data_IF_761936534119
#
_entry.id   IF_761936534119
#
_cell.length_a   1.000
_cell.length_b   1.000
_cell.length_c   1.000
_cell.angle_alpha   90.00
_cell.angle_beta   90.00
_cell.angle_gamma   90.00
#
_symmetry.space_group_name_H-M   'P 1'
#
loop_
_entity.id
_entity.type
_entity.pdbx_description
1 polymer ?
#
# COMPACT_ATOMS: atom_id res chain seq x y z
N UNK A 1 2.69 -21.14 5.58
CA UNK A 1 1.07 -20.69 5.28
C UNK A 1 0.42 -19.41 5.73
N UNK A 2 0.39 -18.46 4.67
CA UNK A 2 -0.05 -17.15 5.47
C UNK A 2 -1.40 -16.99 5.28
N UNK A 3 -2.22 -16.01 5.85
CA UNK A 3 -3.47 -16.28 5.91
C UNK A 3 -4.04 -14.24 6.08
N UNK A 4 -3.88 -13.92 5.36
CA UNK A 4 -4.74 -12.50 5.22
C UNK A 4 -5.93 -12.01 4.61
N UNK A 5 -6.69 -11.05 5.28
CA UNK A 5 -7.50 -10.22 4.91
C UNK A 5 -7.46 -9.59 3.71
N UNK A 6 -8.34 -9.66 2.55
CA UNK A 6 -8.47 -9.24 1.37
C UNK A 6 -9.66 -8.24 1.11
N UNK A 7 -10.41 -7.43 0.94
CA UNK A 7 -11.36 -7.09 0.96
C UNK A 7 -12.22 -6.17 -1.00
N UNK A 8 -10.54 -6.52 -1.67
CA UNK A 8 -10.59 -6.67 -3.07
C UNK A 8 -10.99 -5.30 -3.75
N UNK A 9 -11.16 -4.47 -3.08
CA UNK A 9 -10.90 -2.40 -3.20
C UNK A 9 -9.86 -2.02 -2.10
N UNK A 10 -9.18 -1.80 -1.55
CA UNK A 10 -8.39 -1.00 -0.74
C UNK A 10 -7.01 -1.65 -0.77
N UNK A 11 -6.83 -2.49 -1.54
CA UNK A 11 -5.22 -2.96 -1.69
C UNK A 11 -4.94 -3.45 -0.58
N UNK A 12 -5.42 -3.18 0.86
CA UNK A 12 -4.92 -3.89 1.77
C UNK A 12 -4.63 -5.01 2.19
N UNK A 13 -5.19 -6.11 0.93
CA UNK A 13 -4.69 -7.35 1.18
C UNK A 13 -3.72 -7.73 0.74
N UNK A 14 -2.99 -6.53 -0.58
CA UNK A 14 -1.86 -6.66 -0.98
C UNK A 14 -1.05 -6.65 -0.06
N UNK A 15 -0.66 -5.28 0.88
CA UNK A 15 -0.32 -5.16 1.74
C UNK A 15 0.19 -6.31 3.05
N UNK A 16 -1.17 -6.54 3.55
CA UNK A 16 -1.00 -8.01 4.57
C UNK A 16 -0.27 -9.25 3.83
N UNK A 17 -0.73 -9.45 2.77
CA UNK A 17 0.01 -10.32 1.58
C UNK A 17 1.26 -10.47 1.48
N UNK A 18 2.09 -9.18 1.09
CA UNK A 18 3.31 -8.89 1.27
C UNK A 18 4.27 -8.55 2.49
N UNK A 19 3.46 -8.69 3.40
CA UNK A 19 4.03 -8.93 5.08
C UNK A 19 4.09 -10.04 5.32
N UNK A 20 3.24 -11.34 4.88
CA UNK A 20 3.16 -12.42 5.45
C UNK A 20 4.36 -13.06 4.14
N UNK A 21 4.44 -12.96 3.55
CA UNK A 21 5.69 -13.45 2.48
C UNK A 21 6.82 -12.92 2.46
N UNK A 22 7.29 -11.91 3.41
CA UNK A 22 8.33 -11.16 4.07
C UNK A 22 8.82 -12.45 5.12
N UNK A 23 7.50 -12.44 6.15
CA UNK A 23 8.09 -13.24 7.32
C UNK A 23 8.41 -14.49 6.64
N UNK A 24 7.43 -15.15 5.54
CA UNK A 24 7.64 -16.39 5.13
C UNK A 24 9.30 -16.34 4.83
N UNK A 25 10.04 -15.77 3.86
CA UNK A 25 11.25 -15.24 3.12
C UNK A 25 11.99 -15.04 4.70
N UNK A 26 11.75 -14.66 5.66
CA UNK A 26 12.91 -14.80 6.97
C UNK A 26 13.17 -13.58 7.36
N UNK A 27 12.38 -12.58 7.08
CA UNK A 27 12.03 -11.29 7.77
C UNK A 27 11.29 -11.90 8.85
N UNK A 28 12.17 -10.17 9.90
CA UNK A 28 11.36 -10.66 11.44
C UNK A 28 10.99 -9.48 11.77
N UNK A 29 9.90 -9.44 12.74
CA UNK A 29 9.16 -8.40 12.68
C UNK A 29 9.88 -6.94 13.28
N UNK A 30 9.67 -6.05 12.77
CA UNK A 30 10.50 -4.36 13.42
C UNK A 30 9.52 -4.34 14.58
N UNK A 31 10.15 -4.37 15.79
CA UNK A 31 9.94 -4.14 16.70
C UNK A 31 11.43 -4.07 18.03
N UNK A 32 12.76 -4.44 17.29
CA UNK A 32 14.01 -3.72 17.97
C UNK A 32 13.97 -2.52 18.30
N UNK A 33 15.04 -2.32 19.55
CA UNK A 33 15.13 -1.18 19.89
C UNK A 33 16.28 -0.32 19.29
N UNK A 34 16.42 -0.71 17.97
CA UNK A 34 17.83 -0.13 17.24
C UNK A 34 16.90 0.54 15.90
N UNK A 35 17.47 1.86 15.93
CA UNK A 35 16.88 3.25 15.36
C UNK A 35 16.79 1.93 13.76
N UNK A 36 15.64 2.34 13.38
CA UNK A 36 15.41 2.27 12.09
C UNK A 36 15.12 0.61 11.61
N UNK A 37 15.01 0.07 12.71
CA UNK A 37 13.89 -1.40 13.48
C UNK A 37 13.36 -1.51 14.16
N UNK A 38 12.67 0.05 14.73
CA UNK A 38 11.76 -0.02 15.56
C UNK A 38 10.16 0.04 14.94
N UNK A 39 9.53 -0.60 15.59
CA UNK A 39 8.03 -0.33 15.38
C UNK A 39 7.66 1.10 14.87
N UNK A 40 7.81 2.50 15.21
CA UNK A 40 7.49 3.71 15.44
C UNK A 40 8.08 4.03 14.00
N UNK A 41 8.37 3.12 13.29
CA UNK A 41 9.44 3.43 11.99
C UNK A 41 8.59 3.23 10.54
N UNK A 42 7.70 2.39 10.89
CA UNK A 42 6.72 2.44 10.31
C UNK A 42 6.71 0.99 8.77
N UNK A 43 7.79 0.61 8.70
CA UNK A 43 8.16 -0.45 7.35
C UNK A 43 6.88 -1.88 7.95
N UNK A 44 7.10 -2.41 6.54
CA UNK A 44 6.37 -3.27 5.96
C UNK A 44 6.25 -4.73 7.38
N UNK A 45 6.92 -4.90 7.89
CA UNK A 45 7.50 -5.87 9.14
C UNK A 45 6.73 -5.32 10.42
N UNK A 46 6.43 -4.45 10.39
CA UNK A 46 5.81 -3.55 11.83
C UNK A 46 4.15 -3.97 11.89
N UNK A 47 3.62 -3.77 12.85
CA UNK A 47 2.10 -3.99 12.92
C UNK A 47 0.96 -3.39 12.04
N UNK A 48 0.54 -4.15 11.65
CA UNK A 48 -0.69 -3.78 10.26
C UNK A 48 -0.88 -2.36 10.05
N UNK A 49 -1.53 -1.94 11.67
CA UNK A 49 -2.03 -0.94 11.55
C UNK A 49 -1.39 0.19 11.79
N UNK A 50 -0.01 -0.20 12.15
CA UNK A 50 1.15 1.25 12.58
C UNK A 50 2.14 0.75 10.84
N UNK A 51 2.01 -0.10 10.00
CA UNK A 51 3.11 -0.26 8.54
C UNK A 51 2.15 0.85 7.55
N UNK A 52 2.93 1.90 7.17
CA UNK A 52 3.04 2.98 6.53
C UNK A 52 3.82 2.89 5.30
N UNK A 53 4.83 2.09 5.52
CA UNK A 53 5.79 2.07 4.28
C UNK A 53 5.67 0.72 3.73
N UNK A 54 5.63 0.09 2.58
CA UNK A 54 5.75 -0.86 1.89
C UNK A 54 6.82 -1.31 1.54
N UNK A 55 7.74 -1.65 2.51
CA UNK A 55 9.03 -2.10 1.91
C UNK A 55 10.08 -2.42 3.22
N UNK A 56 10.90 -2.98 3.12
CA UNK A 56 11.14 -3.43 4.39
C UNK A 56 12.16 -2.40 5.48
N UNK A 57 12.41 -2.31 6.47
CA UNK A 57 13.58 -2.21 6.96
C UNK A 57 14.92 -2.77 7.01
N UNK A 58 16.41 -2.04 7.56
CA UNK A 58 17.80 -3.01 6.77
C UNK A 58 17.41 -3.92 7.40
N UNK A 59 16.92 -3.83 9.28
CA UNK A 59 17.07 -4.82 9.95
C UNK A 59 16.37 -6.33 9.26
N UNK A 60 14.68 -5.79 8.62
CA UNK A 60 14.40 -6.99 7.65
C UNK A 60 15.10 -7.66 6.48
N UNK A 61 15.37 -6.88 5.94
CA UNK A 61 16.27 -7.16 4.52
C UNK A 61 17.57 -7.87 4.93
N UNK A 62 18.51 -7.49 6.05
CA UNK A 62 19.57 -8.44 6.47
C UNK A 62 19.14 -9.83 7.01
N UNK A 63 17.80 -9.93 8.06
CA UNK A 63 17.23 -11.42 8.18
C UNK A 63 16.91 -11.93 7.15
N UNK A 64 16.06 -11.07 5.91
CA UNK A 64 15.82 -11.91 4.84
C UNK A 64 17.03 -12.92 3.77
N UNK A 65 18.42 -11.77 3.71
CA UNK A 65 19.60 -12.11 3.18
C UNK A 65 19.61 -13.27 4.04
N UNK A 66 20.15 -13.28 5.66
CA UNK A 66 20.78 -14.52 5.95
C UNK A 66 19.60 -15.82 5.72
N UNK A 67 18.32 -15.71 5.98
CA UNK A 67 17.69 -16.82 5.64
C UNK A 67 18.10 -17.38 4.57
N UNK A 68 18.19 -16.27 3.22
CA UNK A 68 18.53 -16.99 1.94
C UNK A 68 19.81 -17.75 1.70
N UNK A 69 21.03 -17.08 2.28
CA UNK A 69 22.20 -17.91 2.45
C UNK A 69 22.34 -18.80 3.34
N UNK A 70 21.49 -19.28 4.31
CA UNK A 70 21.46 -20.37 5.43
C UNK A 70 21.06 -21.55 4.71
N UNK A 71 19.51 -20.94 3.34
CA UNK A 71 18.82 -21.80 2.70
C UNK A 71 19.46 -22.18 1.39
N UNK A 72 20.30 -21.78 0.97
CA UNK A 72 21.12 -21.71 -0.48
C UNK A 72 21.08 -22.95 -1.07
N UNK A 73 21.12 -24.17 -0.52
CA UNK A 73 21.58 -25.47 -1.26
C UNK A 73 19.92 -26.15 -1.11
N UNK A 74 18.97 -25.88 -0.24
CA UNK A 74 17.84 -26.19 0.12
C UNK A 74 16.67 -25.53 -0.27
N UNK A 75 16.47 -24.82 -1.53
CA UNK A 75 15.41 -24.49 -1.89
C UNK A 75 15.07 -24.44 -3.09
N UNK A 76 13.27 -24.29 -3.07
CA UNK A 76 12.23 -23.88 -4.20
C UNK A 76 11.98 -22.68 -5.07
N UNK A 77 12.89 -22.23 -4.73
CA UNK A 77 12.94 -20.48 -5.26
C UNK A 77 14.06 -19.89 -6.40
N UNK A 78 14.60 -21.52 -6.56
CA UNK A 78 15.52 -20.56 -8.12
C UNK A 78 15.41 -21.03 -9.30
N UNK A 79 13.77 -21.83 -8.93
CA UNK A 79 13.47 -21.95 -10.54
C UNK A 79 12.46 -20.43 -10.94
N UNK A 80 12.79 -20.81 -12.64
CA UNK A 80 12.08 -19.48 -13.00
C UNK A 80 10.48 -20.06 -13.58
N UNK A 81 9.45 -19.51 -12.36
CA UNK A 81 8.10 -19.69 -12.87
C UNK A 81 7.31 -19.04 -14.21
N UNK A 82 6.50 -19.84 -15.04
CA UNK A 82 5.95 -19.69 -16.48
C UNK A 82 4.65 -18.54 -15.22
N UNK A 83 4.80 -17.20 -15.84
CA UNK A 83 4.04 -15.93 -15.20
C UNK A 83 2.41 -16.86 -15.86
N UNK A 84 1.51 -16.66 -14.75
CA UNK A 84 -0.13 -17.02 -15.01
C UNK A 84 -0.56 -15.92 -16.10
N UNK A 85 -0.19 -14.28 -15.79
CA UNK A 85 -0.43 -13.35 -16.76
C UNK A 85 0.59 -13.29 -17.41
N UNK A 86 0.56 -13.17 -18.31
CA UNK A 86 1.73 -12.33 -19.66
C UNK A 86 1.64 -10.89 -19.15
N UNK A 87 2.48 -10.26 -19.36
CA UNK A 87 2.58 -8.83 -19.55
C UNK A 87 1.67 -8.04 -19.23
N UNK A 88 1.41 -8.48 -17.72
CA UNK A 88 0.86 -7.69 -16.87
C UNK A 88 1.36 -6.25 -16.70
N UNK A 89 1.62 -5.36 -16.76
CA UNK A 89 2.01 -4.20 -16.11
C UNK A 89 1.26 -2.97 -15.83
N UNK A 90 -0.37 -3.45 -15.55
CA UNK A 90 -1.28 -2.39 -15.31
C UNK A 90 -0.62 -2.21 -13.46
N UNK A 91 -0.90 -0.53 -13.47
CA UNK A 91 -0.76 0.06 -11.62
C UNK A 91 -1.99 -0.38 -11.38
N UNK A 92 -2.07 -0.23 -9.74
CA UNK A 92 -3.31 -0.63 -8.96
C UNK A 92 -4.56 0.44 -9.95
N UNK A 93 -4.56 1.44 -9.54
CA UNK A 93 -5.25 2.79 -10.30
C UNK A 93 -6.20 2.30 -11.09
N UNK A 94 -5.72 1.07 -12.62
CA UNK A 94 -6.23 0.86 -13.36
C UNK A 94 -7.18 -0.59 -13.31
N UNK A 95 -7.17 -0.72 -12.11
CA UNK A 95 -8.41 -2.12 -11.56
C UNK A 95 -9.26 -1.37 -10.79
N UNK A 96 -8.96 0.04 -10.46
CA UNK A 96 -9.93 0.23 -9.20
C UNK A 96 -10.45 1.22 -10.51
N UNK A 97 -10.59 1.97 -11.65
CA UNK A 97 -10.61 3.05 -12.29
C UNK A 97 -12.23 2.98 -12.32
N UNK A 98 -12.63 1.48 -12.82
CA UNK A 98 -14.30 1.29 -12.85
C UNK A 98 -14.65 1.75 -11.65
N UNK A 99 -14.53 1.23 -10.24
CA UNK A 99 -15.28 1.15 -8.81
C UNK A 99 -14.95 2.65 -8.41
N UNK A 100 -14.09 3.57 -8.66
CA UNK A 100 -13.58 4.73 -8.17
C UNK A 100 -14.38 5.71 -8.96
N UNK A 101 -14.12 5.52 -10.43
CA UNK A 101 -14.45 6.41 -11.40
C UNK A 101 -16.39 6.32 -11.31
N UNK A 102 -17.06 5.16 -11.06
CA UNK A 102 -18.55 5.02 -10.85
C UNK A 102 -18.63 5.76 -9.47
N UNK A 103 -17.59 5.78 -8.39
CA UNK A 103 -18.71 6.22 -6.77
C UNK A 103 -18.79 5.00 -5.97
N UNK A 104 -18.25 3.98 -6.76
CA UNK A 104 -18.63 2.75 -5.98
C UNK A 104 -18.07 2.19 -4.70
N UNK A 105 -16.58 2.73 -4.68
CA UNK A 105 -16.20 2.55 -3.53
C UNK A 105 -15.37 4.08 -3.06
N UNK A 106 -15.85 4.21 -1.48
CA UNK A 106 -14.79 5.19 -1.10
C UNK A 106 -13.89 4.78 -0.55
N UNK A 107 -12.32 5.36 -0.32
CA UNK A 107 -11.44 4.43 -0.10
C UNK A 107 -11.25 5.20 1.11
N UNK A 108 -11.86 5.98 2.41
CA UNK A 108 -11.74 6.24 3.65
C UNK A 108 -12.22 5.02 4.58
N UNK A 109 -13.33 4.44 3.71
CA UNK A 109 -14.08 3.16 4.25
C UNK A 109 -13.96 2.19 4.13
N UNK A 110 -12.84 1.87 2.89
CA UNK A 110 -12.62 0.53 2.50
C UNK A 110 -11.00 0.32 3.44
N UNK A 111 -10.44 1.71 3.62
CA UNK A 111 -9.14 1.13 3.97
C UNK A 111 -9.34 1.14 5.44
N UNK A 112 -10.84 1.71 6.70
CA UNK A 112 -11.07 1.88 7.36
C UNK A 112 -12.17 1.13 7.76
N UNK A 113 -12.17 -0.07 7.50
CA UNK A 113 -13.19 -1.49 7.32
C UNK A 113 -13.82 -1.61 8.86
N UNK A 114 -13.09 -1.33 10.04
CA UNK A 114 -13.31 -1.00 11.32
C UNK A 114 -14.39 -0.29 12.08
N UNK A 115 -14.06 1.07 11.21
CA UNK A 115 -14.53 1.97 11.11
C UNK A 115 -15.48 3.07 10.47
N UNK A 116 -17.00 2.36 10.33
CA UNK A 116 -17.89 2.30 8.94
C UNK A 116 -18.04 4.27 8.68
N UNK A 117 -18.10 4.77 10.04
CA UNK A 117 -18.25 6.14 10.03
C UNK A 117 -17.28 7.11 9.71
N UNK A 118 -16.30 6.15 9.10
CA UNK A 118 -15.33 7.17 8.63
C UNK A 118 -15.24 6.74 7.02
N UNK A 119 -15.61 8.68 6.13
CA UNK A 119 -15.84 8.43 4.55
C UNK A 119 -15.11 9.39 4.37
N UNK A 120 -14.68 9.59 2.87
CA UNK A 120 -13.69 10.77 2.42
C UNK A 120 -14.43 11.96 2.73
N UNK A 121 -13.74 13.07 2.96
CA UNK A 121 -14.31 14.33 3.41
C UNK A 121 -15.19 14.70 2.28
N UNK A 122 -16.72 15.65 2.72
CA UNK A 122 -17.39 15.82 1.63
C UNK A 122 -16.23 17.40 0.55
N UNK A 123 -15.67 17.93 1.33
CA UNK A 123 -14.88 19.04 0.80
C UNK A 123 -13.83 18.58 0.14
N UNK A 124 -13.42 17.06 -0.17
CA UNK A 124 -12.74 16.57 -0.99
C UNK A 124 -13.50 16.52 -2.40
N UNK A 125 -14.18 17.49 -3.05
CA UNK A 125 -14.42 17.52 -3.95
C UNK A 125 -13.59 17.06 -5.47
N UNK A 126 -14.42 16.78 -6.61
CA UNK A 126 -13.69 16.63 -8.01
C UNK A 126 -12.72 17.19 -7.94
N UNK A 127 -12.33 18.10 -7.70
CA UNK A 127 -11.44 19.00 -7.94
C UNK A 127 -10.23 19.58 -7.19
N UNK A 128 -10.05 18.54 -5.81
CA UNK A 128 -8.91 18.35 -4.55
C UNK A 128 -8.06 17.06 -5.13
N UNK A 129 -9.11 16.06 -5.50
CA UNK A 129 -8.88 14.09 -6.45
C UNK A 129 -7.90 14.46 -6.84
N UNK A 130 -7.33 15.33 -8.21
CA UNK A 130 -6.88 15.74 -8.63
C UNK A 130 -5.42 16.18 -8.61
N UNK A 131 -5.29 17.29 -7.12
CA UNK A 131 -3.89 17.20 -6.54
C UNK A 131 -3.14 16.83 -5.80
N UNK A 132 -3.47 16.03 -4.92
CA UNK A 132 -2.57 15.02 -3.80
C UNK A 132 -2.93 13.74 -4.16
N UNK A 133 -1.68 12.55 -4.01
CA UNK A 133 -1.94 11.31 -3.92
C UNK A 133 -2.07 10.87 -2.57
N UNK A 134 -3.22 11.83 -1.87
CA UNK A 134 -4.25 11.38 -0.57
C UNK A 134 -5.16 11.71 -0.79
N UNK A 135 -6.09 10.81 0.03
CA UNK A 135 -7.61 11.20 0.43
C UNK A 135 -7.82 11.76 1.93
N UNK A 136 -8.38 12.84 2.26
CA UNK A 136 -8.79 13.26 3.39
C UNK A 136 -9.97 12.62 3.79
N UNK A 137 -9.76 11.36 5.08
CA UNK A 137 -11.30 11.26 5.87
C UNK A 137 -11.58 11.66 7.02
N UNK A 138 -13.49 11.73 7.17
CA UNK A 138 -13.65 12.87 8.19
C UNK A 138 -14.67 11.53 8.89
N UNK A 139 -15.16 12.02 9.73
CA UNK A 139 -16.41 11.28 10.45
C UNK A 139 -17.67 11.86 9.22
N UNK A 140 -18.53 11.10 9.34
CA UNK A 140 -19.57 11.04 8.15
C UNK A 140 -20.10 12.28 8.10
N UNK A 141 -20.83 12.60 9.31
CA UNK A 141 -20.95 14.19 9.76
C UNK A 141 -20.61 14.86 10.26
N UNK A 142 -19.13 15.32 10.58
CA UNK A 142 -18.37 16.15 10.31
C UNK A 142 -17.68 16.79 8.88
N UNK A 143 -16.94 17.29 9.38
CA UNK A 143 -15.65 17.99 7.67
C UNK A 143 -14.52 18.29 8.65
N UNK A 144 -14.30 17.67 10.11
CA UNK A 144 -12.93 17.40 10.26
C UNK A 144 -12.14 16.17 10.20
N UNK A 145 -11.01 16.48 9.28
CA UNK A 145 -9.80 15.98 8.72
C UNK A 145 -9.51 14.98 10.14
N UNK A 146 -10.05 13.77 10.53
CA UNK A 146 -8.95 12.56 11.50
C UNK A 146 -7.68 11.84 10.89
N UNK A 147 -8.16 11.77 9.58
CA UNK A 147 -7.03 10.90 9.08
C UNK A 147 -6.58 10.91 7.01
N UNK A 148 -5.78 10.31 7.30
CA UNK A 148 -5.79 10.30 5.43
C UNK A 148 -5.37 8.80 5.10
N UNK A 149 -5.75 8.37 3.73
CA UNK A 149 -5.47 7.41 2.96
C UNK A 149 -5.10 7.80 2.26
N UNK A 150 -3.87 6.61 1.42
CA UNK A 150 -3.00 7.03 0.05
C UNK A 150 -4.17 6.61 -1.28
N UNK A 151 -3.83 7.23 -2.70
CA UNK A 151 -4.31 7.00 -3.61
C UNK A 151 -3.93 5.85 -3.76
N UNK A 152 -4.28 4.73 -5.08
CA UNK A 152 -3.75 3.71 -5.56
C UNK A 152 -2.62 4.26 -6.50
N UNK A 153 -1.71 3.44 -6.56
CA UNK A 153 -0.75 4.07 -7.51
C UNK A 153 -0.99 4.06 -8.49
N UNK A 154 -0.56 5.13 -9.93
CA UNK A 154 -0.42 5.44 -11.12
C UNK A 154 -2.17 6.36 -11.17
N UNK A 155 -2.45 6.25 -9.81
CA UNK A 155 -3.41 7.41 -10.11
C UNK A 155 -2.94 8.66 -10.71
N UNK A 156 -3.54 9.36 -11.83
CA UNK A 156 -3.43 10.99 -12.06
C UNK A 156 -3.81 11.92 -11.01
N UNK A 157 -2.41 12.94 -11.43
CA UNK A 157 -2.03 13.89 -10.21
C UNK A 157 -1.68 15.37 -10.73
N UNK A 158 -1.75 16.43 -9.87
CA UNK A 158 -1.48 17.69 -10.39
C UNK A 158 -2.23 18.51 -11.31
N UNK A 159 -1.78 19.91 -10.84
CA UNK A 159 -3.46 20.72 -11.53
C UNK A 159 -3.51 20.94 -13.12
N UNK A 160 -2.29 20.94 -12.93
CA UNK A 160 -2.15 21.05 -14.69
C UNK A 160 -0.73 20.90 -15.31
N UNK A 161 -0.46 19.92 -15.98
CA UNK A 161 1.02 19.68 -16.96
C UNK A 161 0.59 19.31 -18.32
N UNK A 162 1.77 19.73 -18.39
CA UNK A 162 2.21 19.42 -20.25
C UNK A 162 3.29 18.04 -20.06
N UNK A 163 3.08 17.78 -18.35
CA UNK A 163 4.15 16.02 -18.77
C UNK A 163 3.16 15.72 -17.42
N UNK A 164 2.68 14.07 -18.30
CA UNK A 164 2.26 12.77 -17.43
C UNK A 164 2.67 12.90 -15.89
N UNK A 165 1.65 13.14 -14.87
CA UNK A 165 1.90 13.00 -13.64
C UNK A 165 1.25 12.03 -12.85
N UNK A 166 1.79 11.15 -11.98
CA UNK A 166 0.81 9.88 -11.19
C UNK A 166 1.36 10.10 -9.58
N UNK A 167 0.78 9.20 -9.47
CA UNK A 167 0.47 8.73 -7.56
C UNK A 167 1.70 7.38 -7.74
N UNK A 168 2.68 7.33 -7.11
CA UNK A 168 3.62 6.44 -6.79
C UNK A 168 4.53 6.45 -4.99
N UNK A 169 3.91 5.81 -4.44
CA UNK A 169 4.08 5.53 -3.16
C UNK A 169 3.91 6.88 -2.53
N UNK A 170 2.25 7.48 -2.89
CA UNK A 170 1.54 8.59 -2.14
C UNK A 170 2.27 9.71 -2.25
N UNK A 171 3.39 9.95 -3.38
CA UNK A 171 3.83 10.97 -3.87
C UNK A 171 3.24 11.35 -5.42
N UNK A 172 3.07 12.48 -5.69
CA UNK A 172 2.92 12.79 -7.17
C UNK A 172 4.07 13.33 -8.31
N UNK A 173 4.29 12.32 -8.99
CA UNK A 173 5.82 12.05 -9.62
C UNK A 173 5.43 12.59 -11.03
N UNK A 174 6.49 13.08 -11.51
CA UNK A 174 6.65 13.02 -13.04
C UNK A 174 7.09 11.36 -13.52
N UNK A 175 6.65 11.68 -14.71
CA UNK A 175 6.55 10.14 -15.22
C UNK A 175 7.24 10.51 -17.01
N UNK A 176 8.44 10.31 -17.54
CA UNK A 176 9.22 10.20 -18.34
C UNK A 176 8.01 9.30 -19.69
#
# INVERSE_FOLDING_TARGET
MGVFYDDGVSFLGVHALSRELAFLIGAKRDNRKIRGCEAKDRYLTATLDDSSRFYLSQCAEDDVREFFLNNSWHNCWNDTPTPVIKNNWALPSKYLEDSLNKGQVDLCTAHRFYFPFIVSCRNYSSRRKFRSCRVSCCEEDTNDVIDYVMEPDGTACGYFSFKKKMCIHGQCVEVS
#
